data_IF_821971826334
#
_entry.id   IF_821971826334
#
_cell.length_a   1.000
_cell.length_b   1.000
_cell.length_c   1.000
_cell.angle_alpha   90.00
_cell.angle_beta   90.00
_cell.angle_gamma   90.00
#
_symmetry.space_group_name_H-M   'P 1'
#
loop_
_entity.id
_entity.type
_entity.pdbx_description
1 polymer ?
#
# COMPACT_ATOMS: atom_id res chain seq x y z
N UNK A 1 10.36 -5.35 1.64
CA UNK A 1 8.90 -4.34 2.02
C UNK A 1 8.70 -4.31 3.01
N UNK A 2 8.44 -3.39 3.96
CA UNK A 2 8.40 -3.13 5.37
C UNK A 2 7.36 -2.77 5.88
N UNK A 3 6.43 -3.34 6.52
CA UNK A 3 4.92 -2.52 7.20
C UNK A 3 5.11 -1.99 8.25
N UNK A 4 4.85 -1.09 8.92
CA UNK A 4 4.68 -0.59 10.28
C UNK A 4 3.30 0.26 10.13
N UNK A 5 3.23 -0.26 11.52
CA UNK A 5 1.71 -0.02 11.88
C UNK A 5 1.30 0.72 12.97
N UNK A 6 0.67 2.38 12.87
CA UNK A 6 0.92 3.22 14.01
C UNK A 6 -0.80 3.23 14.51
N UNK A 7 -1.12 2.26 14.75
CA UNK A 7 -2.79 2.12 15.42
C UNK A 7 -2.49 1.88 17.21
N UNK A 8 -2.71 2.78 17.70
CA UNK A 8 -3.16 2.24 19.16
C UNK A 8 -3.95 0.41 19.17
N UNK A 9 -5.10 1.19 18.38
CA UNK A 9 -5.74 -0.45 18.22
C UNK A 9 -4.98 -1.23 17.28
N UNK A 10 -5.97 -2.81 17.63
CA UNK A 10 -5.51 -3.64 16.30
C UNK A 10 -6.13 -2.92 14.81
N UNK A 11 -4.97 -3.53 14.28
CA UNK A 11 -5.12 -3.07 12.53
C UNK A 11 -4.82 -4.19 11.89
N UNK A 12 -6.07 -4.92 11.00
CA UNK A 12 -5.65 -6.12 10.15
C UNK A 12 -5.15 -5.28 8.95
N UNK A 13 -4.02 -6.09 8.08
CA UNK A 13 -3.77 -5.35 6.55
C UNK A 13 -3.50 -6.49 5.78
N UNK A 14 -4.08 -6.30 4.65
CA UNK A 14 -3.61 -6.91 3.52
C UNK A 14 -2.89 -6.87 2.14
N UNK A 15 -1.83 -7.21 1.48
CA UNK A 15 -1.45 -6.72 0.42
C UNK A 15 -1.57 -7.71 -0.89
N UNK A 16 -1.41 -7.36 -1.68
CA UNK A 16 -1.00 -8.90 -2.75
C UNK A 16 0.14 -8.01 -3.90
N UNK A 17 1.39 -8.76 -4.11
CA UNK A 17 2.13 -9.07 -5.27
C UNK A 17 1.99 -9.08 -6.67
N UNK A 18 2.58 -9.10 -7.96
CA UNK A 18 2.59 -9.66 -8.95
C UNK A 18 3.37 -10.89 -8.57
N UNK A 19 4.34 -11.19 -8.08
CA UNK A 19 5.17 -12.45 -8.07
C UNK A 19 5.35 -12.92 -6.37
N UNK A 20 6.94 -13.55 -5.77
CA UNK A 20 6.48 -14.57 -4.91
C UNK A 20 6.35 -13.80 -3.93
N UNK A 21 6.11 -14.04 -2.65
CA UNK A 21 5.93 -13.64 -1.42
C UNK A 21 6.16 -14.40 -0.24
N UNK A 22 7.18 -14.10 0.72
CA UNK A 22 7.18 -14.80 2.01
C UNK A 22 7.54 -13.94 3.07
N UNK A 23 7.22 -14.49 4.24
CA UNK A 23 7.89 -13.31 5.56
C UNK A 23 9.08 -12.95 5.58
N UNK A 24 9.34 -12.49 5.65
CA UNK A 24 10.88 -11.77 6.41
C UNK A 24 11.26 -11.87 7.75
N UNK A 25 12.41 -11.46 7.85
CA UNK A 25 12.96 -11.51 9.48
C UNK A 25 11.96 -10.44 10.58
N UNK A 26 11.45 -9.63 10.27
CA UNK A 26 10.91 -9.00 11.24
C UNK A 26 9.04 -9.55 11.24
N UNK A 27 9.02 -10.03 10.27
CA UNK A 27 7.85 -10.61 10.13
C UNK A 27 7.64 -11.77 11.18
N UNK A 28 6.57 -12.12 12.00
CA UNK A 28 6.43 -13.09 12.79
C UNK A 28 5.49 -13.77 12.54
N UNK A 29 5.35 -15.40 12.09
CA UNK A 29 4.00 -15.98 11.35
C UNK A 29 3.30 -16.46 12.85
N UNK A 30 4.18 -16.28 13.95
CA UNK A 30 3.22 -16.91 15.44
C UNK A 30 2.12 -15.46 15.86
N UNK A 31 2.19 -14.86 15.29
CA UNK A 31 1.82 -13.30 15.48
C UNK A 31 0.48 -13.29 14.75
N UNK A 32 0.71 -13.64 13.87
CA UNK A 32 -0.71 -13.83 12.62
C UNK A 32 0.35 -13.30 11.14
N UNK A 33 1.01 -13.12 11.02
CA UNK A 33 2.08 -12.83 9.44
C UNK A 33 2.05 -13.71 8.73
N UNK A 34 1.22 -13.80 7.27
CA UNK A 34 1.29 -14.83 6.57
C UNK A 34 1.14 -14.38 5.30
N UNK A 35 2.29 -15.02 4.48
CA UNK A 35 2.64 -14.62 3.05
C UNK A 35 2.79 -15.92 2.72
N UNK A 36 2.06 -16.02 1.35
CA UNK A 36 2.11 -17.24 0.06
C UNK A 36 0.66 -16.58 -0.81
N UNK A 37 1.57 -17.06 -1.97
CA UNK A 37 1.19 -17.20 -3.71
C UNK A 37 0.79 -15.63 -3.78
N UNK A 38 2.18 -14.84 -3.70
CA UNK A 38 1.66 -13.74 -3.91
C UNK A 38 0.87 -12.67 -3.04
N UNK A 39 0.07 -13.42 -2.10
CA UNK A 39 -0.51 -12.77 -1.11
C UNK A 39 -0.22 -12.66 0.38
N UNK A 40 0.00 -11.46 0.95
CA UNK A 40 0.75 -11.07 2.52
C UNK A 40 -0.93 -10.64 3.06
N UNK A 41 -1.08 -10.92 4.29
CA UNK A 41 -1.79 -10.00 5.62
C UNK A 41 -1.23 -10.73 6.74
N UNK A 42 -1.44 -9.37 7.30
CA UNK A 42 -0.90 -9.82 8.85
C UNK A 42 -1.89 -8.43 9.91
N UNK A 43 -1.48 -8.23 11.13
CA UNK A 43 -1.96 -7.43 11.83
C UNK A 43 -0.97 -6.71 12.61
N UNK A 44 -1.13 -5.84 13.05
CA UNK A 44 -0.36 -5.12 14.44
C UNK A 44 -1.64 -4.75 15.37
N UNK A 45 -0.31 -4.75 16.73
CA UNK A 45 -1.28 -3.39 17.77
C UNK A 45 -0.62 -2.77 18.58
N UNK A 46 -0.82 -1.73 19.04
CA UNK A 46 -0.35 -0.59 19.51
C UNK A 46 1.17 0.06 18.90
N UNK A 47 2.47 -0.85 18.47
CA UNK A 47 2.90 -0.55 18.00
C UNK A 47 4.04 -1.65 17.15
N UNK A 48 4.14 -1.64 15.56
CA UNK A 48 4.90 -2.62 15.25
C UNK A 48 5.51 -2.47 13.69
N UNK A 49 6.39 -3.66 13.69
CA UNK A 49 6.97 -3.47 12.00
C UNK A 49 7.05 -5.23 11.63
N UNK A 50 6.58 -5.38 10.44
CA UNK A 50 6.25 -6.56 10.09
C UNK A 50 6.95 -6.32 8.75
N UNK A 51 8.12 -7.09 8.04
CA UNK A 51 8.59 -7.41 7.22
C UNK A 51 8.52 -8.38 6.25
N UNK A 52 8.20 -8.49 4.76
CA UNK A 52 7.89 -9.28 4.06
C UNK A 52 9.30 -8.89 2.71
N UNK A 53 9.54 -10.17 1.92
CA UNK A 53 10.17 -10.50 1.25
C UNK A 53 9.44 -10.44 -0.08
N UNK A 54 9.35 -10.07 -1.34
CA UNK A 54 8.60 -10.09 -2.05
C UNK A 54 10.03 -9.55 -3.76
N UNK A 55 9.02 -10.31 -4.55
CA UNK A 55 9.54 -10.08 -6.12
C UNK A 55 8.21 -9.39 -6.65
N UNK A 56 8.30 -8.98 -7.74
CA UNK A 56 7.13 -8.22 -8.72
C UNK A 56 6.93 -6.37 -8.26
N UNK A 57 5.92 -6.23 -8.59
CA UNK A 57 5.11 -5.14 -7.87
C UNK A 57 4.10 -5.34 -7.31
N UNK A 58 3.88 -4.27 -6.43
CA UNK A 58 2.63 -4.06 -5.24
C UNK A 58 1.07 -4.06 -6.30
N UNK A 59 0.37 -5.49 -6.41
CA UNK A 59 -0.96 -5.11 -7.02
C UNK A 59 -2.02 -4.11 -5.96
N UNK A 60 -2.03 -4.69 -4.56
CA UNK A 60 -2.86 -3.70 -3.91
C UNK A 60 -2.45 -3.47 -2.20
N UNK A 61 -2.90 -2.79 -1.59
CA UNK A 61 -3.09 -2.50 -0.12
C UNK A 61 -3.87 -2.11 0.51
N UNK A 62 -4.27 -2.99 1.65
CA UNK A 62 -5.65 -2.25 2.33
C UNK A 62 -5.70 -2.66 3.74
N UNK A 63 -6.20 -1.74 4.55
CA UNK A 63 -6.42 -1.93 5.61
C UNK A 63 -7.70 -2.56 6.65
N UNK A 64 -8.34 -3.38 5.13
CA UNK A 64 -9.74 -3.44 4.86
C UNK A 64 -11.07 -3.11 5.97
N UNK A 65 -10.91 -1.57 6.28
CA UNK A 65 -11.65 -1.07 6.82
C UNK A 65 -12.13 0.01 6.87
N UNK A 66 -10.99 1.10 6.11
CA UNK A 66 -11.11 2.60 5.39
C UNK A 66 -10.60 2.53 4.19
N UNK A 67 -9.56 2.23 3.98
CA UNK A 67 -9.23 2.25 2.50
C UNK A 67 -8.04 1.55 1.74
N UNK A 68 -8.02 1.06 0.65
CA UNK A 68 -7.96 0.61 -0.47
C UNK A 68 -6.99 1.40 -1.36
N UNK A 69 -5.74 1.02 -1.54
CA UNK A 69 -4.90 1.32 -3.20
C UNK A 69 -4.54 0.06 -3.79
N UNK A 70 -5.08 0.43 -5.22
CA UNK A 70 -5.21 -0.78 -6.32
C UNK A 70 -4.00 -0.12 -7.14
N UNK A 71 -3.62 -1.23 -7.76
CA UNK A 71 -1.77 -0.59 -8.44
C UNK A 71 -2.15 -1.36 -9.81
N UNK A 72 -2.53 -0.57 -10.90
CA UNK A 72 -2.81 -1.09 -12.13
C UNK A 72 -1.08 -0.83 -13.47
N UNK A 73 -0.53 -1.66 -13.49
CA UNK A 73 1.01 -1.77 -13.72
C UNK A 73 0.43 -1.38 -16.06
N UNK A 74 -0.56 -2.21 -16.29
CA UNK A 74 -0.82 -1.84 -17.61
C UNK A 74 -1.21 -0.82 -17.94
N UNK A 75 -2.14 0.12 -17.31
CA UNK A 75 -2.39 1.42 -17.48
C UNK A 75 -1.33 2.56 -16.98
N UNK A 76 -0.72 2.08 -15.83
CA UNK A 76 -0.01 2.61 -15.04
C UNK A 76 -0.72 3.77 -14.07
N UNK A 77 -1.77 3.37 -13.31
CA UNK A 77 -2.62 3.58 -12.43
C UNK A 77 -2.72 3.64 -10.64
N UNK A 78 -2.69 4.41 -10.05
CA UNK A 78 -2.72 3.92 -8.75
C UNK A 78 -4.27 4.32 -8.58
N UNK A 79 -5.42 3.40 -7.91
CA UNK A 79 -6.52 3.67 -7.96
C UNK A 79 -6.73 3.72 -6.41
N UNK A 80 -7.12 4.73 -5.49
CA UNK A 80 -7.23 4.74 -4.17
C UNK A 80 -9.10 5.24 -3.75
N UNK A 81 -9.49 4.19 -3.00
CA UNK A 81 -10.65 3.65 -2.90
C UNK A 81 -10.95 4.05 -1.17
N UNK A 82 -12.18 4.36 -0.94
CA UNK A 82 -12.68 4.28 0.16
C UNK A 82 -13.80 3.28 0.06
N UNK A 83 -13.34 2.92 1.24
CA UNK A 83 -13.99 1.79 2.08
C UNK A 83 -15.34 1.59 2.67
N UNK A 84 -15.93 2.54 3.27
CA UNK A 84 -16.51 2.76 3.92
C UNK A 84 -17.88 3.27 3.58
N UNK A 85 -18.73 3.19 4.33
CA UNK A 85 -20.13 3.81 3.49
C UNK A 85 -20.41 5.33 4.00
N UNK A 86 -19.32 5.97 4.77
CA UNK A 86 -19.36 7.53 4.97
C UNK A 86 -19.41 8.45 4.10
N UNK A 87 -20.03 9.57 4.21
CA UNK A 87 -20.35 10.77 3.18
C UNK A 87 -19.32 12.17 3.26
N UNK A 88 -18.30 11.58 4.33
CA UNK A 88 -17.38 12.68 4.66
C UNK A 88 -15.74 11.22 5.17
N UNK A 89 -15.46 10.41 4.61
CA UNK A 89 -14.47 9.75 5.38
C UNK A 89 -13.14 10.71 6.15
N UNK A 90 -12.91 10.07 7.42
CA UNK A 90 -11.89 11.11 7.68
C UNK A 90 -10.77 10.66 7.39
N UNK A 91 -10.36 9.55 6.46
CA UNK A 91 -9.62 8.71 6.13
C UNK A 91 -8.32 9.17 4.85
N UNK A 92 -7.06 10.00 5.22
CA UNK A 92 -6.50 10.10 3.92
C UNK A 92 -5.35 9.32 3.38
N UNK A 93 -4.69 9.50 2.23
CA UNK A 93 -3.44 8.68 1.97
C UNK A 93 -2.30 9.72 1.23
N UNK A 94 -1.15 8.97 1.87
CA UNK A 94 0.21 9.05 1.08
C UNK A 94 0.94 8.56 0.27
N UNK A 95 1.07 9.14 -1.08
CA UNK A 95 1.68 7.97 -2.06
C UNK A 95 2.79 8.66 -2.27
N UNK A 96 4.08 8.01 -2.53
CA UNK A 96 4.95 8.58 -3.01
C UNK A 96 5.70 7.52 -4.11
N UNK A 97 6.22 8.05 -5.01
CA UNK A 97 6.95 7.15 -6.62
C UNK A 97 8.30 7.63 -6.55
N UNK A 98 9.24 7.19 -7.24
CA UNK A 98 10.35 7.16 -8.33
C UNK A 98 10.24 7.83 -9.16
N UNK A 99 9.25 7.77 -10.50
CA UNK A 99 9.09 8.71 -10.91
C UNK A 99 8.02 9.83 -10.68
N UNK A 100 7.01 10.21 -11.78
CA UNK A 100 6.06 11.06 -11.86
C UNK A 100 4.60 10.86 -11.17
N UNK A 101 3.73 11.75 -10.93
CA UNK A 101 2.44 11.42 -10.69
C UNK A 101 1.49 12.46 -11.09
N UNK A 102 0.44 11.99 -12.07
CA UNK A 102 -0.47 13.67 -12.03
C UNK A 102 -2.07 12.64 -12.05
N UNK A 103 -3.18 13.35 -11.68
CA UNK A 103 -4.36 13.37 -11.37
C UNK A 103 -4.97 12.32 -12.78
N UNK A 104 -5.56 11.49 -12.79
CA UNK A 104 -6.33 10.54 -14.40
C UNK A 104 -7.80 10.93 -14.21
N UNK A 105 -8.11 11.51 -13.17
CA UNK A 105 -9.70 12.16 -12.99
C UNK A 105 -9.79 13.66 -12.59
N UNK A 106 -10.83 14.04 -13.37
CA UNK A 106 -11.08 15.60 -12.73
C UNK A 106 -12.06 16.08 -11.80
N UNK A 107 -12.31 15.56 -10.58
CA UNK A 107 -12.95 16.05 -9.90
C UNK A 107 -11.98 15.29 -8.47
N UNK A 108 -11.01 14.59 -8.72
CA UNK A 108 -10.24 14.27 -7.55
C UNK A 108 -9.02 15.65 -6.73
N UNK A 109 -9.37 16.16 -5.32
CA UNK A 109 -9.39 17.19 -4.93
C UNK A 109 -8.29 16.87 -4.20
N UNK A 110 -7.00 15.62 -4.80
CA UNK A 110 -5.72 15.53 -4.10
C UNK A 110 -4.62 16.52 -4.21
N UNK A 111 -3.75 16.66 -3.47
CA UNK A 111 -2.75 17.53 -3.65
C UNK A 111 -1.33 16.80 -4.61
N UNK A 112 -0.91 17.13 -5.62
CA UNK A 112 0.79 16.36 -5.80
C UNK A 112 1.76 17.51 -6.29
N UNK A 113 2.79 17.00 -4.93
CA UNK A 113 3.73 17.68 -4.41
C UNK A 113 4.87 17.35 -5.21
N UNK A 114 5.35 17.12 -6.06
CA UNK A 114 6.76 16.52 -6.78
C UNK A 114 6.01 14.98 -7.27
N UNK A 115 6.62 14.52 -6.79
CA UNK A 115 6.69 12.72 -6.38
C UNK A 115 5.77 12.43 -5.73
N UNK A 116 5.31 12.57 -5.05
CA UNK A 116 4.08 12.66 -3.67
C UNK A 116 3.25 13.39 -3.87
N UNK A 117 1.66 12.07 -3.97
CA UNK A 117 0.20 13.35 -3.92
C UNK A 117 -0.26 12.64 -2.50
N UNK A 118 -0.88 13.36 -1.79
CA UNK A 118 -1.59 12.89 -0.60
C UNK A 118 -2.95 14.00 -0.71
N UNK A 119 -4.09 13.18 -0.40
CA UNK A 119 -5.29 13.37 -0.64
C UNK A 119 -6.57 12.46 0.58
N UNK A 120 -7.62 12.67 0.68
CA UNK A 120 -8.95 12.05 1.10
C UNK A 120 -9.75 11.73 0.03
N UNK A 121 -9.91 10.52 0.09
CA UNK A 121 -11.13 10.09 -0.93
C UNK A 121 -12.24 10.49 -1.40
N UNK A 122 -12.56 11.65 -2.26
CA UNK A 122 -13.57 12.21 -2.02
C UNK A 122 -14.87 11.51 -3.40
N UNK A 123 -15.68 10.99 -3.03
CA UNK A 123 -16.82 10.30 -4.06
C UNK A 123 -16.51 8.80 -4.30
N UNK A 124 -15.64 8.18 -3.55
CA UNK A 124 -15.40 6.73 -3.50
C UNK A 124 -14.08 6.78 -4.30
N UNK A 125 -13.79 7.61 -5.11
CA UNK A 125 -12.04 6.87 -5.45
C UNK A 125 -11.05 7.69 -6.40
N UNK A 126 -10.25 8.15 -6.09
CA UNK A 126 -9.20 8.68 -6.77
C UNK A 126 -8.36 8.30 -7.52
N UNK A 127 -7.84 8.40 -8.97
CA UNK A 127 -7.56 7.86 -10.18
C UNK A 127 -5.91 8.72 -10.22
N UNK A 128 -4.69 8.01 -10.06
CA UNK A 128 -3.87 8.81 -10.40
C UNK A 128 -3.21 8.09 -11.41
N UNK A 129 -2.09 8.65 -12.91
CA UNK A 129 -1.53 8.27 -13.65
C UNK A 129 -0.29 8.15 -13.04
N UNK A 130 0.94 6.89 -12.69
CA UNK A 130 2.08 7.07 -12.32
C UNK A 130 3.47 6.70 -13.06
N UNK A 131 4.34 6.78 -13.32
CA UNK A 131 5.28 6.67 -14.02
C UNK A 131 6.62 5.79 -12.47
N UNK A 132 7.69 4.80 -13.14
CA UNK A 132 8.76 4.70 -12.44
C UNK A 132 7.70 3.33 -10.73
N UNK A 133 8.96 3.72 -9.68
CA UNK A 133 8.39 2.28 -8.46
C UNK A 133 7.49 2.70 -7.60
N UNK A 134 6.61 2.45 -6.74
CA UNK A 134 6.68 2.78 -5.48
C UNK A 134 7.39 2.55 -4.61
N UNK A 135 7.46 3.34 -3.78
CA UNK A 135 8.32 3.89 -2.46
C UNK A 135 7.76 3.83 -1.45
N UNK A 136 6.97 4.59 -1.05
CA UNK A 136 6.02 4.93 0.20
C UNK A 136 4.48 5.05 -0.18
N UNK A 137 3.28 4.38 0.73
CA UNK A 137 2.24 4.25 0.81
C UNK A 137 2.07 4.73 2.95
N UNK A 138 1.08 5.78 2.66
CA UNK A 138 0.97 6.09 4.26
C UNK A 138 -0.49 6.00 4.12
N UNK A 139 -1.10 5.31 5.01
CA UNK A 139 -2.88 5.66 5.47
C UNK A 139 -2.42 6.03 6.78
N UNK A 140 -2.32 7.38 7.30
CA UNK A 140 -1.58 8.23 8.24
C UNK A 140 -2.68 7.35 9.89
N UNK A 141 -4.06 7.12 9.76
CA UNK A 141 -4.87 6.28 10.93
C UNK A 141 -4.69 4.86 10.98
N UNK A 142 -3.67 4.31 9.69
CA UNK A 142 -3.54 2.88 10.37
C UNK A 142 -2.45 2.16 10.33
N UNK A 143 -1.46 2.30 8.26
CA UNK A 143 -0.51 1.76 7.84
C UNK A 143 0.54 2.76 7.60
N UNK A 144 1.66 2.15 7.57
CA UNK A 144 2.99 2.94 6.32
C UNK A 144 3.59 1.82 6.64
N UNK A 145 3.48 1.95 4.84
CA UNK A 145 4.85 1.01 4.32
C UNK A 145 5.80 1.50 3.06
N UNK A 146 7.12 0.95 3.24
CA UNK A 146 7.92 1.81 2.92
C UNK A 146 8.14 -0.18 1.70
N UNK A 147 8.81 0.54 0.52
CA UNK A 147 9.20 -0.15 -0.46
C UNK A 147 10.33 0.12 -0.50
N UNK A 148 11.66 -0.85 -0.61
CA UNK A 148 13.11 -0.86 -0.33
C UNK A 148 13.45 -1.52 -2.45
N UNK A 149 13.85 -0.53 -2.94
CA UNK A 149 14.21 -0.89 -4.17
C UNK A 149 15.73 -0.70 -4.48
N UNK A 150 16.57 -1.37 -4.90
CA UNK A 150 16.15 -3.04 -5.27
C UNK A 150 17.43 -4.45 -4.85
N UNK A 151 17.59 -4.41 -3.90
CA UNK A 151 18.81 -5.70 -3.50
C UNK A 151 17.78 -7.12 -2.43
N UNK A 152 18.14 -8.67 -2.95
CA UNK A 152 17.92 -8.67 -4.14
C UNK A 152 16.24 -9.67 -4.05
N UNK A 153 15.73 -9.70 -5.45
CA UNK A 153 14.87 -10.73 -5.61
C UNK A 153 15.09 -11.82 -5.25
N UNK A 154 13.98 -12.34 -4.84
CA UNK A 154 14.01 -14.01 -4.70
C UNK A 154 13.94 -14.30 -6.37
N UNK A 155 15.23 -14.72 -6.73
CA UNK A 155 15.55 -15.29 -7.86
C UNK A 155 14.77 -16.27 -8.48
N UNK A 156 13.79 -16.02 -9.40
CA UNK A 156 12.90 -17.32 -10.30
C UNK A 156 14.22 -18.25 -9.98
N UNK A 157 13.77 -19.72 -9.44
CA UNK A 157 14.67 -20.79 -9.84
C UNK A 157 14.15 -21.40 -11.20
N UNK A 158 15.59 -21.13 -11.86
CA UNK A 158 15.87 -21.98 -12.90
C UNK A 158 15.61 -23.48 -12.77
#
# INVERSE_FOLDING_TARGET
MTISIDRQERVDYGFSVTGNLEVGPLGNSSSGDRAANGYGRGYGANTGADEYLYCGGLESLSDFTCIQLDVDYDYQQLIVRDLTDSADPPYGYEITVSGSLSKADANNDATINGNTVSGKVTGKTDVFDFTGDLLEVIFPTSIKVTFETPYPRLTDEN
#
